data_IF_213395387371
#
_entry.id   IF_213395387371
#
_cell.length_a   1.000
_cell.length_b   1.000
_cell.length_c   1.000
_cell.angle_alpha   90.00
_cell.angle_beta   90.00
_cell.angle_gamma   90.00
#
_symmetry.space_group_name_H-M   'P 1'
#
loop_
_entity.id
_entity.type
_entity.pdbx_description
1 polymer ?
#
# COMPACT_ATOMS: atom_id res chain seq x y z
N UNK A 1 -8.87 0.75 -49.14
CA UNK A 1 -9.63 0.96 -47.70
C UNK A 1 -9.80 0.00 -47.01
N UNK A 2 -8.79 0.31 -45.94
CA UNK A 2 -8.49 -1.13 -45.22
C UNK A 2 -9.56 -0.93 -44.09
N UNK A 3 -10.42 -1.73 -43.50
CA UNK A 3 -11.67 -2.07 -42.65
C UNK A 3 -11.08 -2.74 -41.72
N UNK A 4 -10.48 -1.77 -40.34
CA UNK A 4 -10.16 -2.10 -39.23
C UNK A 4 -11.49 -2.32 -38.44
N UNK A 5 -11.47 -3.63 -37.81
CA UNK A 5 -12.86 -4.06 -37.17
C UNK A 5 -11.85 -4.09 -35.60
N UNK A 6 -13.08 -3.12 -35.07
CA UNK A 6 -12.30 -2.84 -33.37
C UNK A 6 -13.13 -4.09 -32.85
N UNK A 7 -12.01 -5.21 -32.51
CA UNK A 7 -12.90 -6.30 -31.14
C UNK A 7 -12.57 -5.64 -30.06
N UNK A 8 -14.19 -5.14 -29.81
CA UNK A 8 -14.69 -4.90 -28.31
C UNK A 8 -14.20 -6.29 -27.25
N UNK A 9 -13.45 -6.58 -26.41
CA UNK A 9 -12.82 -7.34 -25.71
C UNK A 9 -14.08 -7.27 -24.20
N UNK A 10 -15.03 -7.58 -24.19
CA UNK A 10 -16.02 -7.39 -23.08
C UNK A 10 -15.62 -8.31 -22.29
N UNK A 11 -15.08 -7.84 -20.74
CA UNK A 11 -14.96 -8.19 -19.36
C UNK A 11 -16.46 -8.80 -19.08
N UNK A 12 -16.10 -10.25 -19.30
CA UNK A 12 -17.26 -10.38 -18.24
C UNK A 12 -16.96 -10.30 -16.81
N UNK A 13 -17.88 -9.37 -16.15
CA UNK A 13 -17.86 -9.49 -14.72
C UNK A 13 -18.55 -10.34 -13.95
N UNK A 14 -18.15 -11.66 -13.94
CA UNK A 14 -18.76 -12.71 -13.55
C UNK A 14 -18.96 -12.21 -11.67
N UNK A 15 -20.18 -12.18 -11.41
CA UNK A 15 -20.59 -11.33 -9.99
C UNK A 15 -20.77 -12.83 -9.07
N UNK A 16 -18.99 -13.09 -8.50
CA UNK A 16 -19.60 -13.43 -7.57
C UNK A 16 -19.56 -13.17 -6.12
N UNK A 17 -20.45 -14.23 -5.14
CA UNK A 17 -20.70 -13.11 -3.94
C UNK A 17 -19.46 -13.47 -2.92
N UNK A 18 -20.28 -12.75 -1.56
CA UNK A 18 -19.36 -12.33 -0.37
C UNK A 18 -18.26 -11.67 -0.34
N UNK A 19 -17.37 -10.88 0.83
CA UNK A 19 -16.65 -9.67 0.80
C UNK A 19 -15.36 -10.66 1.26
N UNK A 20 -15.08 -11.25 -0.16
CA UNK A 20 -13.43 -12.38 -0.10
C UNK A 20 -12.92 -11.46 -0.72
N UNK A 21 -11.55 -11.53 -0.33
CA UNK A 21 -10.59 -11.53 -1.06
C UNK A 21 -10.26 -12.10 -2.35
N UNK A 22 -9.93 -11.27 -3.23
CA UNK A 22 -9.48 -12.21 -4.60
C UNK A 22 -8.04 -11.95 -5.29
N UNK A 23 -7.72 -13.19 -5.51
CA UNK A 23 -6.58 -12.77 -6.60
C UNK A 23 -6.75 -12.51 -8.12
N UNK A 24 -6.04 -11.19 -8.10
CA UNK A 24 -6.45 -10.58 -9.07
C UNK A 24 -5.16 -10.32 -9.68
N UNK A 25 -4.24 -10.88 -11.31
CA UNK A 25 -4.04 -10.73 -11.95
C UNK A 25 -3.92 -9.12 -13.04
N UNK A 26 -3.15 -8.13 -13.01
CA UNK A 26 -3.27 -6.79 -13.84
C UNK A 26 -2.73 -7.12 -15.10
N UNK A 27 -3.76 -7.70 -15.70
CA UNK A 27 -3.56 -8.21 -17.40
C UNK A 27 -3.04 -7.20 -18.19
N UNK A 28 -2.86 -5.94 -17.88
CA UNK A 28 -2.83 -4.43 -18.64
C UNK A 28 -0.71 -4.37 -18.33
N UNK A 29 -0.42 -4.94 -19.32
CA UNK A 29 1.03 -4.47 -18.88
C UNK A 29 1.78 -3.17 -18.93
N UNK A 30 2.30 -2.48 -17.59
CA UNK A 30 2.28 -1.04 -17.95
C UNK A 30 3.25 -0.83 -18.64
N UNK A 31 4.01 1.16 -19.42
CA UNK A 31 4.67 1.62 -19.88
C UNK A 31 5.75 0.73 -19.86
N UNK A 32 6.36 -0.41 -18.86
CA UNK A 32 7.60 -0.91 -18.78
C UNK A 32 7.21 -2.36 -18.97
N UNK A 33 6.01 -2.58 -18.94
CA UNK A 33 5.86 -4.46 -19.71
C UNK A 33 5.87 -4.83 -18.24
N UNK A 34 5.33 -4.72 -17.48
CA UNK A 34 5.44 -4.85 -15.79
C UNK A 34 3.60 -5.61 -15.67
N UNK A 35 3.26 -6.82 -15.23
CA UNK A 35 2.01 -7.11 -14.89
C UNK A 35 2.60 -7.59 -13.65
N UNK A 36 1.16 -6.69 -12.60
CA UNK A 36 1.56 -7.18 -10.63
C UNK A 36 0.29 -8.00 -10.62
N UNK A 37 0.68 -9.52 -9.96
CA UNK A 37 -0.23 -10.09 -9.33
C UNK A 37 -0.62 -9.35 -8.42
N UNK A 38 -2.10 -9.34 -7.30
CA UNK A 38 -2.15 -8.52 -6.16
C UNK A 38 -3.56 -9.28 -5.93
N UNK A 39 -3.38 -9.06 -4.04
CA UNK A 39 -4.97 -9.53 -3.77
C UNK A 39 -6.20 -8.18 -3.63
N UNK A 40 -6.98 -8.28 -3.77
CA UNK A 40 -7.82 -7.20 -3.82
C UNK A 40 -9.14 -7.79 -3.31
N UNK A 41 -9.49 -6.83 -1.83
CA UNK A 41 -10.40 -6.71 -1.10
C UNK A 41 -11.49 -5.89 -1.21
N UNK A 42 -12.69 -5.63 -1.09
CA UNK A 42 -13.78 -4.73 -1.25
C UNK A 42 -14.88 -4.94 0.16
N UNK A 43 -14.75 -4.03 1.01
CA UNK A 43 -15.87 -3.78 1.66
C UNK A 43 -16.81 -4.53 1.88
N UNK A 44 -17.58 -5.48 2.68
CA UNK A 44 -18.69 -5.72 2.33
C UNK A 44 -19.86 -4.79 2.16
N UNK A 45 -19.93 -3.79 2.78
CA UNK A 45 -20.97 -2.76 2.59
C UNK A 45 -20.70 -2.26 1.45
N UNK A 46 -19.36 -2.10 0.44
CA UNK A 46 -19.24 -1.86 -0.73
C UNK A 46 -20.75 -1.74 -2.09
N UNK A 47 -21.28 -3.51 -1.66
CA UNK A 47 -22.59 -3.66 -2.77
C UNK A 47 -23.48 -2.57 -1.80
N UNK A 48 -24.28 -2.51 -0.89
CA UNK A 48 -25.14 -2.08 -0.11
C UNK A 48 -25.28 -0.52 -0.65
N UNK A 49 -24.02 0.11 -0.70
CA UNK A 49 -24.12 1.35 -0.57
C UNK A 49 -23.52 1.95 -1.77
N UNK A 50 -24.34 2.52 -2.63
CA UNK A 50 -23.98 2.76 -4.53
C UNK A 50 -23.48 3.92 -4.50
N UNK A 51 -23.55 4.61 -3.29
CA UNK A 51 -22.96 6.67 -3.83
C UNK A 51 -22.05 6.78 -2.88
N UNK A 52 -21.62 5.99 -1.83
CA UNK A 52 -20.63 6.14 -0.95
C UNK A 52 -18.97 5.24 -1.80
N UNK A 53 -18.35 6.44 -1.38
CA UNK A 53 -16.83 6.20 -2.24
C UNK A 53 -16.33 5.84 -0.89
N UNK A 54 -14.98 5.14 -1.04
CA UNK A 54 -14.39 3.98 -0.04
C UNK A 54 -12.89 4.33 0.04
N UNK A 55 -11.94 4.67 0.95
CA UNK A 55 -10.79 4.95 1.19
C UNK A 55 -9.93 3.70 0.50
N UNK A 56 -8.88 3.37 -0.32
CA UNK A 56 -8.02 2.70 -0.05
C UNK A 56 -6.66 2.78 0.34
N UNK A 57 -6.53 1.44 1.06
CA UNK A 57 -5.36 1.53 1.35
C UNK A 57 -4.46 0.31 0.98
N UNK A 58 -3.43 0.82 0.25
CA UNK A 58 -1.81 0.14 -0.35
C UNK A 58 -1.40 -0.48 0.46
N UNK A 59 -0.92 -2.21 0.75
CA UNK A 59 -0.17 -2.85 1.66
C UNK A 59 1.16 -3.14 0.58
N UNK A 60 1.91 -2.96 0.89
CA UNK A 60 3.39 -3.59 0.62
C UNK A 60 4.16 -4.34 1.41
N UNK A 61 4.06 -5.85 0.92
CA UNK A 61 4.49 -6.82 2.02
C UNK A 61 6.25 -6.89 1.74
N UNK A 62 7.22 -7.56 2.77
CA UNK A 62 8.34 -7.83 2.87
C UNK A 62 9.50 -8.75 1.81
N UNK A 63 10.35 -8.91 2.28
CA UNK A 63 11.27 -9.38 1.12
C UNK A 63 10.53 -11.34 0.84
N UNK A 64 10.49 -11.26 2.14
CA UNK A 64 9.59 -13.29 2.27
C UNK A 64 8.70 -13.10 1.35
N UNK A 65 7.51 -12.51 0.76
CA UNK A 65 6.80 -12.68 0.19
C UNK A 65 6.57 -12.37 -1.32
N UNK A 66 7.75 -12.13 -2.12
CA UNK A 66 8.19 -12.43 -3.28
C UNK A 66 7.53 -13.15 -3.91
N UNK A 67 7.76 -12.91 -5.08
CA UNK A 67 7.64 -14.18 -6.44
C UNK A 67 5.81 -14.15 -6.62
N UNK A 68 5.56 -15.38 -7.52
CA UNK A 68 4.38 -15.56 -8.18
C UNK A 68 3.24 -15.71 -7.49
N UNK A 69 3.64 -16.81 -5.87
CA UNK A 69 2.34 -16.95 -5.64
C UNK A 69 1.45 -15.56 -4.54
N UNK A 70 0.41 -15.40 -4.88
CA UNK A 70 -0.11 -14.77 -4.24
C UNK A 70 -0.61 -15.35 -2.47
N UNK A 71 -0.42 -16.44 -2.19
CA UNK A 71 -0.94 -16.99 -0.74
C UNK A 71 0.33 -16.82 -0.06
N UNK A 72 1.52 -16.48 -0.42
CA UNK A 72 2.67 -15.55 0.37
C UNK A 72 2.43 -14.30 0.99
N UNK A 73 2.05 -13.26 0.19
CA UNK A 73 1.51 -12.39 0.05
C UNK A 73 0.29 -12.40 1.66
N UNK A 74 -0.55 -13.76 1.79
CA UNK A 74 -1.40 -13.44 2.73
C UNK A 74 -0.95 -13.47 4.36
N UNK A 75 0.35 -13.78 4.66
CA UNK A 75 1.08 -14.34 5.68
C UNK A 75 0.57 -13.42 6.76
N UNK A 76 1.44 -12.20 6.33
CA UNK A 76 1.46 -10.74 7.72
C UNK A 76 0.36 -9.81 6.59
N UNK A 77 0.25 -8.53 7.66
CA UNK A 77 -0.38 -7.97 7.83
C UNK A 77 -1.87 -7.59 7.15
N UNK A 78 -2.60 -6.10 6.66
CA UNK A 78 -3.62 -6.38 5.66
C UNK A 78 -4.16 -7.42 4.93
N UNK A 79 -3.56 -8.10 4.28
CA UNK A 79 -4.03 -9.45 2.77
C UNK A 79 -4.38 -10.49 4.35
N UNK A 80 -3.82 -10.94 4.97
CA UNK A 80 -4.08 -11.83 6.79
C UNK A 80 -5.53 -11.17 7.38
N UNK A 81 -5.57 -9.82 8.00
CA UNK A 81 -6.72 -9.62 8.22
C UNK A 81 -7.35 -9.93 7.98
N UNK A 82 -7.67 -9.11 6.03
CA UNK A 82 -8.80 -9.03 5.87
C UNK A 82 -9.87 -10.53 5.12
N UNK A 83 -9.03 -11.61 5.35
CA UNK A 83 -9.02 -13.12 4.87
C UNK A 83 -9.76 -13.71 6.92
N UNK A 84 -9.61 -12.91 7.07
CA UNK A 84 -10.38 -13.36 8.96
C UNK A 84 -11.60 -12.33 9.22
N UNK A 85 -11.55 -11.26 8.79
CA UNK A 85 -12.40 -10.50 9.18
C UNK A 85 -12.73 -9.23 8.15
N UNK A 86 -14.42 -9.57 7.94
CA UNK A 86 -15.11 -9.62 6.86
C UNK A 86 -15.23 -7.85 6.95
N UNK A 87 -15.49 -6.99 7.81
CA UNK A 87 -15.68 -5.76 8.64
C UNK A 87 -14.58 -4.82 8.41
N UNK A 88 -13.65 -5.02 7.26
CA UNK A 88 -12.36 -4.11 7.37
C UNK A 88 -12.72 -3.00 6.37
N UNK A 89 -12.33 -1.35 6.71
CA UNK A 89 -13.52 -0.26 6.17
C UNK A 89 -12.82 0.54 5.12
N UNK A 90 -11.74 -0.33 4.14
CA UNK A 90 -10.67 0.06 3.51
C UNK A 90 -11.44 -0.89 1.98
N UNK A 91 -11.01 -0.34 1.12
CA UNK A 91 -10.86 -1.08 -0.04
C UNK A 91 -8.92 -1.46 -0.07
N UNK A 92 -8.96 -2.70 -0.39
CA UNK A 92 -7.40 -3.29 0.55
C UNK A 92 -6.75 -3.81 -1.17
N UNK A 93 -5.52 -3.13 -1.55
CA UNK A 93 -5.19 -3.65 -2.03
C UNK A 93 -3.42 -4.17 -2.24
N UNK A 94 -3.20 -5.43 -2.47
CA UNK A 94 -1.90 -6.10 -1.50
C UNK A 94 -1.31 -6.46 -3.03
N UNK A 95 -0.53 -6.03 -3.49
CA UNK A 95 0.34 -6.55 -4.93
C UNK A 95 1.43 -7.39 -4.48
N UNK A 96 1.35 -8.31 -4.94
CA UNK A 96 3.10 -8.91 -5.13
C UNK A 96 4.48 -8.19 -5.53
N UNK A 97 5.65 -8.09 -4.99
CA UNK A 97 6.77 -7.98 -5.35
C UNK A 97 7.12 -9.19 -6.69
N UNK A 98 7.62 -9.16 -7.63
CA UNK A 98 8.23 -10.28 -8.57
C UNK A 98 9.74 -10.46 -7.34
N UNK A 99 10.26 -11.52 -7.59
CA UNK A 99 11.83 -11.98 -7.04
C UNK A 99 13.08 -11.08 -7.76
N UNK A 100 12.76 -10.30 -8.77
CA UNK A 100 13.87 -9.98 -9.23
C UNK A 100 13.94 -8.15 -8.88
N UNK A 101 12.84 -8.07 -8.63
CA UNK A 101 12.88 -6.60 -7.79
C UNK A 101 12.73 -6.61 -6.57
N UNK A 102 12.60 -5.21 -5.97
CA UNK A 102 12.05 -4.54 -4.48
C UNK A 102 11.38 -3.61 -5.06
N UNK A 103 10.16 -3.04 -3.91
CA UNK A 103 9.27 -1.81 -4.13
C UNK A 103 9.82 -0.67 -4.61
N UNK A 104 11.19 -0.38 -4.35
CA UNK A 104 12.27 1.01 -4.57
C UNK A 104 12.29 0.95 -5.85
N UNK A 105 12.50 -0.24 -6.19
CA UNK A 105 12.94 -0.21 -8.59
C UNK A 105 12.15 0.89 -9.05
N UNK A 106 12.40 1.68 -9.61
CA UNK A 106 11.94 2.76 -10.27
C UNK A 106 10.50 1.57 -11.33
N UNK A 107 11.13 0.90 -11.90
CA UNK A 107 9.79 -0.18 -12.39
C UNK A 107 8.55 -0.54 -11.39
N UNK A 108 9.29 -0.67 -10.23
CA UNK A 108 8.29 -1.38 -9.14
C UNK A 108 7.18 -0.01 -9.11
N UNK A 109 7.52 0.87 -8.95
CA UNK A 109 6.87 2.53 -8.72
C UNK A 109 6.07 2.92 -10.00
N UNK A 110 6.64 3.12 -10.90
CA UNK A 110 5.58 3.17 -11.85
C UNK A 110 3.99 1.70 -11.90
N UNK A 111 4.68 0.36 -11.51
CA UNK A 111 3.61 -0.40 -11.68
C UNK A 111 2.63 -0.50 -10.82
N UNK A 112 2.87 0.26 -9.71
CA UNK A 112 2.55 0.29 -8.20
C UNK A 112 1.54 1.93 -8.47
N UNK A 113 1.81 3.09 -9.29
CA UNK A 113 1.27 4.15 -10.09
C UNK A 113 -0.14 3.71 -10.61
N UNK A 114 0.00 2.76 -11.90
CA UNK A 114 -0.40 2.27 -12.42
C UNK A 114 -1.59 1.55 -11.81
N UNK A 115 -1.22 0.67 -10.95
CA UNK A 115 -2.09 -0.63 -10.20
C UNK A 115 -3.35 0.59 -9.98
N UNK A 116 -2.73 1.37 -9.08
CA UNK A 116 -3.67 2.76 -8.39
C UNK A 116 -4.35 3.18 -8.97
N UNK A 117 -3.96 3.86 -10.22
CA UNK A 117 -4.54 4.67 -11.16
C UNK A 117 -5.86 4.07 -11.63
N UNK A 118 -5.29 2.46 -12.13
CA UNK A 118 -6.87 1.66 -12.47
C UNK A 118 -7.54 1.53 -11.38
N UNK A 119 -7.27 1.23 -10.01
CA UNK A 119 -8.09 0.81 -8.98
C UNK A 119 -9.14 1.97 -8.88
N UNK A 120 -8.82 3.57 -9.24
CA UNK A 120 -9.37 4.94 -8.47
C UNK A 120 -9.96 5.25 -9.78
N UNK A 121 -9.93 4.51 -10.93
CA UNK A 121 -10.62 4.69 -12.45
C UNK A 121 -11.89 3.41 -12.16
N UNK A 122 -11.69 2.36 -11.58
CA UNK A 122 -12.68 1.35 -12.35
C UNK A 122 -13.89 0.99 -10.72
N UNK A 123 -13.70 1.60 -9.43
CA UNK A 123 -13.98 1.62 -8.44
C UNK A 123 -14.59 2.67 -7.58
N UNK A 124 -15.11 2.77 -6.23
CA UNK A 124 -16.01 4.19 -6.25
C UNK A 124 -14.82 4.32 -4.72
N UNK A 125 -13.79 4.75 -5.54
CA UNK A 125 -12.72 5.85 -4.54
C UNK A 125 -13.26 7.07 -3.96
N UNK A 126 -13.20 7.34 -2.72
CA UNK A 126 -12.22 8.64 -1.89
C UNK A 126 -11.13 8.75 -2.52
N UNK A 127 -10.79 9.56 -3.67
CA UNK A 127 -9.66 10.08 -4.06
C UNK A 127 -8.66 11.37 -2.72
N UNK A 128 -9.65 11.64 -2.39
CA UNK A 128 -8.84 12.15 -0.49
C UNK A 128 -8.10 11.23 0.33
N UNK A 129 -8.91 10.12 0.33
CA UNK A 129 -8.67 9.13 1.55
C UNK A 129 -7.49 7.92 0.55
N UNK A 130 -6.50 7.59 0.00
CA UNK A 130 -5.77 6.43 -0.17
C UNK A 130 -4.21 6.60 0.83
N UNK A 131 -4.41 5.70 0.84
CA UNK A 131 -3.39 5.32 2.37
C UNK A 131 -2.28 3.88 1.77
N UNK A 132 -0.96 4.47 2.17
CA UNK A 132 -0.19 3.67 1.82
C UNK A 132 0.54 2.95 3.53
N UNK A 133 0.97 1.73 3.33
CA UNK A 133 1.61 1.07 4.42
C UNK A 133 2.47 -0.12 3.88
N UNK A 134 3.32 -0.60 5.08
CA UNK A 134 3.93 -1.86 4.37
C UNK A 134 5.59 -1.90 5.29
N UNK A 135 5.37 -3.43 5.55
CA UNK A 135 6.60 -3.82 6.86
C UNK A 135 7.87 -4.33 5.88
N UNK A 136 9.46 -4.16 6.13
CA UNK A 136 10.63 -3.86 5.68
C UNK A 136 10.98 -3.85 4.62
N UNK A 137 10.80 -4.38 3.59
CA UNK A 137 11.25 -4.15 2.35
C UNK A 137 9.85 -3.02 1.80
N UNK A 138 8.79 -3.25 2.08
CA UNK A 138 7.03 -2.72 1.70
C UNK A 138 7.54 -1.10 3.07
N UNK A 139 8.07 -1.34 3.98
CA UNK A 139 8.17 -0.13 4.25
C UNK A 139 9.17 0.49 3.78
N UNK A 140 10.06 0.38 3.11
CA UNK A 140 10.96 1.21 2.21
C UNK A 140 10.48 1.42 1.29
N UNK A 141 9.76 0.26 0.20
CA UNK A 141 8.69 0.52 -0.79
C UNK A 141 7.65 1.74 -0.14
N UNK A 142 7.25 1.79 1.05
CA UNK A 142 6.03 3.06 1.58
C UNK A 142 7.20 4.15 1.40
N UNK A 143 8.22 4.78 1.49
CA UNK A 143 8.61 6.21 1.40
C UNK A 143 9.12 6.21 0.08
N UNK A 144 9.37 4.90 -0.42
CA UNK A 144 9.52 5.04 -2.19
C UNK A 144 8.45 5.92 -2.79
N UNK A 145 7.30 5.10 -3.21
CA UNK A 145 6.17 5.35 -3.42
C UNK A 145 5.48 6.24 -3.05
N UNK A 146 5.67 7.36 -2.17
CA UNK A 146 5.06 8.41 -1.51
C UNK A 146 6.64 9.32 -2.08
N UNK A 147 7.23 9.21 -2.36
CA UNK A 147 8.15 10.12 -2.68
C UNK A 147 8.41 10.74 -4.27
N UNK A 148 7.68 9.58 -4.93
CA UNK A 148 7.39 8.80 -6.07
C UNK A 148 5.89 9.59 -7.02
N UNK A 149 4.81 9.69 -5.89
CA UNK A 149 4.05 10.30 -6.10
C UNK A 149 3.13 11.28 -5.03
N UNK A 150 3.80 11.64 -4.05
CA UNK A 150 3.27 12.79 -2.97
C UNK A 150 2.39 13.31 -2.67
N UNK A 151 1.47 13.37 -4.29
CA UNK A 151 0.01 14.29 -4.57
C UNK A 151 -0.77 12.83 -4.57
N UNK A 152 -0.98 11.83 -4.25
CA UNK A 152 -1.66 10.58 -4.48
C UNK A 152 -2.18 10.19 -2.84
N UNK A 153 -1.41 10.19 -1.95
CA UNK A 153 -1.48 9.39 -0.46
C UNK A 153 -2.04 10.63 0.56
N UNK A 154 -3.08 10.64 1.09
CA UNK A 154 -3.82 11.04 2.03
C UNK A 154 -2.80 10.97 3.46
N UNK A 155 -2.32 9.54 3.49
CA UNK A 155 -1.05 9.46 4.69
C UNK A 155 -0.34 8.03 4.60
N UNK A 156 0.65 7.76 5.06
CA UNK A 156 1.16 6.74 4.97
C UNK A 156 2.30 6.26 6.76
N UNK A 157 2.42 4.62 6.51
CA UNK A 157 2.61 4.07 7.70
C UNK A 157 3.77 2.83 7.35
N UNK A 158 5.45 3.02 7.03
CA UNK A 158 6.10 2.65 6.85
C UNK A 158 6.42 1.82 8.14
N UNK A 159 6.56 0.74 8.27
CA UNK A 159 6.98 -0.11 9.57
C UNK A 159 8.09 -0.80 9.10
N UNK A 160 8.97 -0.72 10.06
CA UNK A 160 10.71 -1.44 9.98
C UNK A 160 11.57 -1.44 8.79
N UNK A 161 11.25 0.09 8.00
CA UNK A 161 11.87 0.29 6.63
C UNK A 161 12.10 1.72 6.37
N UNK A 162 13.47 2.13 5.96
CA UNK A 162 14.04 3.18 6.21
C UNK A 162 13.84 3.62 4.55
N UNK A 163 13.61 5.22 4.59
CA UNK A 163 13.51 6.31 3.23
C UNK A 163 14.74 6.51 3.00
N UNK A 164 15.26 7.75 1.78
CA UNK A 164 15.95 8.12 1.58
C UNK A 164 15.36 9.26 1.70
N UNK A 165 16.65 9.98 2.89
CA UNK A 165 16.74 11.77 3.28
C UNK A 165 16.55 12.78 2.47
N UNK A 166 16.92 12.37 0.80
CA UNK A 166 17.01 13.63 -0.04
C UNK A 166 16.16 13.69 -0.39
N UNK A 167 14.75 12.79 -0.58
CA UNK A 167 13.33 13.06 -0.80
C UNK A 167 12.39 13.93 0.29
N UNK A 168 12.74 14.10 1.95
CA UNK A 168 12.33 14.33 2.59
C UNK A 168 11.27 15.85 2.61
N UNK A 169 11.71 17.11 1.26
CA UNK A 169 11.42 18.19 1.08
C UNK A 169 10.26 17.88 -0.24
N UNK A 170 10.00 16.47 -0.54
CA UNK A 170 8.63 16.37 -1.42
C UNK A 170 7.67 15.61 -0.73
N UNK A 171 7.58 15.56 0.85
CA UNK A 171 6.69 14.64 1.37
C UNK A 171 6.49 15.37 3.17
N UNK A 172 6.78 16.51 2.52
CA UNK A 172 6.02 17.91 4.12
C UNK A 172 4.89 17.89 3.92
N UNK A 173 4.01 17.59 3.18
CA UNK A 173 2.31 17.57 3.42
C UNK A 173 1.59 16.66 3.69
N UNK A 174 2.47 15.27 3.65
CA UNK A 174 1.98 13.87 3.78
C UNK A 174 2.08 13.48 5.21
N UNK A 175 1.22 13.22 6.12
CA UNK A 175 1.52 12.70 7.50
C UNK A 175 1.67 11.42 7.31
N UNK A 176 2.97 11.14 8.49
CA UNK A 176 3.54 9.89 8.37
C UNK A 176 3.26 9.43 9.71
N UNK A 177 3.01 8.13 10.00
CA UNK A 177 3.14 6.96 11.54
C UNK A 177 3.95 5.68 10.99
N UNK A 178 5.39 6.04 11.30
CA UNK A 178 6.06 5.40 11.38
C UNK A 178 6.48 4.40 12.43
N UNK A 179 6.74 3.06 12.37
CA UNK A 179 6.46 1.89 13.61
C UNK A 179 8.04 1.35 13.20
N UNK A 180 8.72 1.00 14.45
CA UNK A 180 9.71 0.30 14.40
C UNK A 180 10.15 -0.67 15.50
N UNK A 181 10.87 -1.91 15.79
CA UNK A 181 11.40 -2.78 17.15
C UNK A 181 12.76 -2.26 17.37
N UNK A 182 12.53 -1.53 18.89
CA UNK A 182 14.31 -1.26 18.75
C UNK A 182 15.39 -2.27 19.25
N UNK A 183 14.58 -3.70 19.29
CA UNK A 183 16.13 -4.47 19.01
C UNK A 183 15.64 -5.01 17.58
N UNK A 184 15.66 -4.82 16.50
CA UNK A 184 15.71 -4.51 15.52
C UNK A 184 17.06 -5.02 14.52
N UNK A 185 17.69 -5.80 14.35
CA UNK A 185 18.88 -6.42 13.49
C UNK A 185 18.96 -6.13 12.26
N UNK A 186 17.92 -6.53 11.79
CA UNK A 186 17.85 -6.85 9.96
C UNK A 186 17.82 -5.01 9.50
N UNK A 187 17.12 -4.46 10.49
CA UNK A 187 16.64 -3.14 9.98
C UNK A 187 16.50 -2.56 11.46
N UNK A 188 17.96 -1.79 11.69
CA UNK A 188 18.65 -0.89 12.85
C UNK A 188 17.52 0.34 12.79
N UNK A 189 16.82 0.58 14.00
CA UNK A 189 15.87 1.95 14.14
C UNK A 189 16.73 2.92 13.77
N UNK A 190 17.57 3.36 13.36
CA UNK A 190 18.28 4.21 13.09
C UNK A 190 18.16 4.69 11.81
N UNK A 191 17.86 3.60 10.57
CA UNK A 191 17.33 4.14 9.24
C UNK A 191 16.19 4.22 9.55
N UNK A 192 14.94 4.14 10.41
CA UNK A 192 14.29 4.98 9.96
C UNK A 192 14.47 6.42 10.99
N UNK A 193 15.01 6.39 11.78
CA UNK A 193 15.01 8.01 12.09
C UNK A 193 15.99 8.60 11.87
N UNK A 194 16.66 8.46 10.61
CA UNK A 194 17.43 9.36 9.24
C UNK A 194 15.98 9.90 8.71
N UNK A 195 15.31 9.17 8.62
CA UNK A 195 14.65 9.47 7.55
C UNK A 195 13.23 10.51 8.48
N UNK A 196 13.31 10.30 9.82
CA UNK A 196 11.86 10.83 10.48
C UNK A 196 12.69 12.28 10.76
N UNK A 197 14.27 12.31 11.07
CA UNK A 197 14.79 13.77 11.38
C UNK A 197 14.53 14.66 9.96
N UNK A 198 15.23 13.91 9.17
CA UNK A 198 15.27 14.88 7.43
C UNK A 198 13.70 14.92 6.80
N UNK A 199 12.79 14.37 7.31
CA UNK A 199 11.37 15.18 7.02
C UNK A 199 11.01 15.91 8.14
N UNK A 200 11.59 15.77 9.42
CA UNK A 200 10.74 17.13 10.32
C UNK A 200 12.07 18.06 10.40
N UNK A 201 13.02 18.13 9.76
CA UNK A 201 13.68 19.77 9.41
C UNK A 201 13.16 19.80 8.26
N UNK A 202 12.25 19.38 7.52
CA UNK A 202 11.71 20.12 6.34
C UNK A 202 10.38 20.61 6.68
N UNK A 203 10.21 20.34 8.01
CA UNK A 203 9.00 20.90 8.77
C UNK A 203 7.52 19.93 8.58
N UNK A 204 8.02 18.66 8.06
CA UNK A 204 7.11 16.99 7.59
C UNK A 204 6.02 17.06 9.02
N UNK A 205 5.00 16.75 8.82
CA UNK A 205 4.47 15.99 9.57
C UNK A 205 4.61 14.29 10.17
N UNK A 206 5.47 13.93 11.43
CA UNK A 206 5.47 12.78 11.44
C UNK A 206 5.52 11.72 12.89
N UNK A 207 4.82 11.08 13.07
CA UNK A 207 4.60 10.21 14.53
C UNK A 207 5.39 9.34 14.41
N UNK A 208 5.96 8.63 15.20
CA UNK A 208 7.20 7.69 15.38
C UNK A 208 6.53 6.43 16.59
N UNK A 209 6.45 5.56 16.80
CA UNK A 209 6.11 4.62 17.77
C UNK A 209 7.66 3.09 17.96
N UNK A 210 8.47 3.29 18.66
CA UNK A 210 9.15 2.52 18.85
C UNK A 210 8.61 1.39 19.60
N UNK A 211 9.07 0.09 19.63
CA UNK A 211 8.47 -0.74 20.49
C UNK A 211 9.70 -1.32 21.45
N UNK A 212 10.10 -0.92 22.41
CA UNK A 212 11.17 -1.29 23.02
C UNK A 212 11.48 -3.08 23.40
N UNK A 213 11.02 -3.92 23.28
CA UNK A 213 11.18 -5.07 23.16
C UNK A 213 11.15 -5.93 21.84
N UNK A 214 10.40 -5.31 21.22
CA UNK A 214 10.73 -6.30 19.69
C UNK A 214 11.82 -6.03 18.72
N UNK A 215 11.71 -7.02 17.67
CA UNK A 215 12.85 -7.26 17.19
C UNK A 215 12.05 -7.01 15.68
N UNK A 216 12.72 -7.55 14.39
CA UNK A 216 12.13 -7.04 13.11
C UNK A 216 10.66 -7.34 12.72
N UNK A 217 9.83 -7.82 13.60
CA UNK A 217 8.42 -8.36 13.35
C UNK A 217 8.17 -7.14 14.34
N UNK A 218 8.27 -6.03 13.90
CA UNK A 218 7.01 -4.78 14.83
C UNK A 218 5.84 -4.73 13.62
N UNK A 219 5.53 -5.21 12.59
CA UNK A 219 4.18 -5.06 11.77
C UNK A 219 3.11 -5.89 12.71
N UNK A 220 3.41 -6.92 13.27
CA UNK A 220 2.17 -7.48 13.79
C UNK A 220 1.26 -6.61 15.08
N UNK A 221 1.87 -6.65 15.68
CA UNK A 221 1.13 -5.54 16.75
C UNK A 221 0.81 -4.50 16.24
N UNK A 222 2.09 -4.22 15.12
CA UNK A 222 0.54 -2.54 14.46
C UNK A 222 -0.29 -2.80 13.45
N UNK A 223 -0.31 -3.76 13.20
CA UNK A 223 -2.19 -4.27 12.40
C UNK A 223 -2.33 -4.78 12.98
N UNK A 224 -2.42 -5.15 14.12
CA UNK A 224 -3.34 -5.44 15.23
C UNK A 224 -3.83 -4.36 16.31
N UNK A 225 -3.49 -2.99 15.72
CA UNK A 225 -4.01 -1.78 16.09
C UNK A 225 -5.04 -0.95 15.54
N UNK A 226 -5.94 -0.93 16.09
CA UNK A 226 -7.17 -0.56 15.47
C UNK A 226 -7.22 1.09 15.26
N UNK A 227 -6.13 1.52 16.40
CA UNK A 227 -5.75 2.69 16.08
C UNK A 227 -4.96 3.34 15.08
N UNK A 228 -4.14 2.42 14.12
CA UNK A 228 -3.52 2.89 12.58
C UNK A 228 -4.91 3.22 11.65
N UNK A 229 -5.90 2.66 12.00
CA UNK A 229 -6.77 2.13 10.81
C UNK A 229 -8.10 3.31 10.78
N UNK A 230 -8.06 3.87 12.42
CA UNK A 230 -8.96 5.11 12.89
C UNK A 230 -7.69 6.56 12.73
N UNK A 231 -6.76 6.42 12.41
CA UNK A 231 -6.07 7.44 12.13
C UNK A 231 -5.67 7.63 10.97
N UNK A 232 -5.64 6.37 9.76
CA UNK A 232 -6.17 6.61 8.83
C UNK A 232 -7.20 7.46 8.12
N UNK A 233 -8.52 7.00 8.70
CA UNK A 233 -9.53 7.46 8.23
C UNK A 233 -9.70 9.11 8.80
N UNK A 234 -8.66 9.46 9.64
CA UNK A 234 -8.77 10.89 10.11
C UNK A 234 -7.90 11.58 9.15
N UNK A 235 -7.35 11.43 8.07
CA UNK A 235 -6.31 12.10 7.05
C UNK A 235 -7.73 12.43 5.65
N UNK A 236 -7.07 12.95 4.97
CA UNK A 236 -7.81 13.64 4.03
C UNK A 236 -6.33 14.55 3.17
N UNK A 237 -5.98 13.73 2.24
CA UNK A 237 -5.23 14.80 1.14
C UNK A 237 -6.49 15.86 0.78
N UNK A 238 -5.91 16.92 1.01
CA UNK A 238 -6.61 18.09 0.43
C UNK A 238 -5.75 19.09 -0.88
N UNK A 239 -5.04 18.24 -1.42
CA UNK A 239 -4.91 18.65 -3.11
C UNK A 239 -6.12 18.92 -3.91
#
# INVERSE_FOLDING_TARGET
MVNYRFIFLCILICAFGNSQQRKVKLDILDKNNISLNYLFYLPEDYKNDKEKKWPVILFLHGMGERGDDLELVKIHGIPKIVSSNNNFPFIAVSPQCPTEYVWRDKKMLIALESLLLKIIKNYRVDKSQIFVTGLSMGGRGTWAITAHRPDLFAAAAPICGGGDPATASRLTKLPFWVFQGALDKVHYPEESEIMIEALKNKGGEVRYTLYPELHHDSWTITYDNPELYKWFLSKNNKH
#
